data_IF_877620612191
#
_entry.id   IF_877620612191
#
_cell.length_a   1.000
_cell.length_b   1.000
_cell.length_c   1.000
_cell.angle_alpha   90.00
_cell.angle_beta   90.00
_cell.angle_gamma   90.00
#
_symmetry.space_group_name_H-M   'P 1'
#
loop_
_entity.id
_entity.type
_entity.pdbx_description
1 polymer ?
#
# COMPACT_ATOMS: atom_id res chain seq x y z
N UNK A 1 -15.12 5.42 2.08
CA UNK A 1 -14.76 6.15 3.42
C UNK A 1 -15.43 4.68 4.35
N UNK A 2 -14.03 4.60 5.10
CA UNK A 2 -14.56 3.60 6.28
C UNK A 2 -14.58 4.44 7.56
N UNK A 3 -14.58 3.23 8.59
CA UNK A 3 -14.13 3.89 9.93
C UNK A 3 -13.31 3.18 10.92
N UNK A 4 -12.14 3.59 11.35
CA UNK A 4 -11.21 2.45 11.85
C UNK A 4 -11.31 2.59 13.30
N UNK A 5 -11.33 1.77 14.49
CA UNK A 5 -11.32 2.44 15.77
C UNK A 5 -12.49 3.53 16.40
N UNK A 6 -13.28 4.17 15.67
CA UNK A 6 -14.05 5.24 15.83
C UNK A 6 -13.41 5.99 15.00
N UNK A 7 -12.36 5.77 14.42
CA UNK A 7 -11.91 7.35 13.28
C UNK A 7 -12.41 7.14 12.04
N UNK A 8 -12.64 8.37 11.56
CA UNK A 8 -13.40 8.37 9.97
C UNK A 8 -11.92 8.33 9.29
N UNK A 9 -11.74 7.74 7.74
CA UNK A 9 -11.12 7.80 6.78
C UNK A 9 -11.49 8.72 6.14
N UNK A 10 -10.83 9.92 5.38
CA UNK A 10 -10.65 10.88 4.70
C UNK A 10 -10.51 10.02 3.12
N UNK A 11 -11.38 9.93 2.27
CA UNK A 11 -10.74 10.12 0.64
C UNK A 11 -9.60 10.81 0.11
N UNK A 12 -10.32 12.34 0.42
CA UNK A 12 -9.83 13.49 -0.31
C UNK A 12 -8.32 13.66 0.21
N UNK A 13 -8.14 13.24 1.75
CA UNK A 13 -6.59 12.79 2.55
C UNK A 13 -6.11 11.69 2.31
N UNK A 14 -6.32 10.76 1.48
CA UNK A 14 -5.78 9.63 1.03
C UNK A 14 -4.61 9.92 0.21
N UNK A 15 -3.29 10.36 0.67
CA UNK A 15 -1.99 10.01 -0.17
C UNK A 15 -1.62 8.99 0.00
N UNK A 16 -2.06 8.00 -1.25
CA UNK A 16 -2.03 6.63 -1.54
C UNK A 16 -0.34 6.61 -1.72
N UNK A 17 0.25 6.58 -0.76
CA UNK A 17 2.06 6.80 -1.07
C UNK A 17 2.55 4.33 -0.54
N UNK A 18 1.85 3.75 -1.15
CA UNK A 18 2.20 2.70 -0.58
C UNK A 18 2.67 1.60 -2.32
N UNK A 19 3.69 1.52 -1.41
CA UNK A 19 4.74 -0.44 -2.44
C UNK A 19 4.82 -1.55 -1.53
N UNK A 20 4.73 -2.59 -2.38
CA UNK A 20 4.82 -3.74 -2.42
C UNK A 20 6.06 -3.99 -2.92
N UNK A 21 6.78 -4.88 -2.31
CA UNK A 21 7.86 -6.35 -2.71
C UNK A 21 7.59 -6.48 -3.69
N UNK A 22 8.62 -6.98 -4.28
CA UNK A 22 8.92 -8.14 -5.67
C UNK A 22 9.51 -9.81 -4.45
N UNK A 23 8.91 -10.59 -4.34
CA UNK A 23 7.89 -11.29 -4.47
C UNK A 23 6.50 -11.26 -4.31
N UNK A 24 6.02 -9.89 -3.25
CA UNK A 24 5.09 -9.65 -2.45
C UNK A 24 4.67 -9.90 -0.98
N UNK A 25 5.73 -10.41 -0.13
CA UNK A 25 5.66 -10.85 1.33
C UNK A 25 5.57 -9.52 2.36
N UNK A 26 6.31 -8.02 1.56
CA UNK A 26 6.24 -6.96 2.10
C UNK A 26 5.38 -5.56 1.63
N UNK A 27 4.63 -5.16 2.56
CA UNK A 27 4.09 -3.90 2.03
C UNK A 27 4.55 -2.95 2.83
N UNK A 28 4.88 -1.24 2.22
CA UNK A 28 5.53 -0.12 2.83
C UNK A 28 4.34 0.67 2.89
N UNK A 29 4.46 1.91 3.49
CA UNK A 29 3.97 3.42 3.51
C UNK A 29 5.46 3.76 3.42
N UNK A 30 5.47 4.71 2.31
CA UNK A 30 6.58 5.46 2.00
C UNK A 30 6.48 6.96 2.05
N UNK A 31 6.96 7.93 2.64
CA UNK A 31 6.64 9.12 2.85
C UNK A 31 7.29 9.82 1.46
N UNK A 32 8.06 8.78 0.11
CA UNK A 32 8.14 9.79 -1.14
C UNK A 32 8.03 8.56 -1.69
N UNK A 33 7.14 8.49 -2.64
CA UNK A 33 6.71 7.88 -4.12
C UNK A 33 8.41 7.51 -4.90
N UNK A 34 8.45 6.06 -5.36
CA UNK A 34 9.45 5.84 -5.88
C UNK A 34 9.33 5.61 -7.61
N UNK A 35 10.23 6.74 -8.11
CA UNK A 35 10.84 6.73 -9.96
C UNK A 35 11.41 6.17 -10.30
N UNK A 36 11.35 5.39 -11.30
CA UNK A 36 12.18 4.67 -11.92
C UNK A 36 13.79 5.66 -12.19
N UNK A 37 13.87 6.85 -12.25
CA UNK A 37 14.66 8.42 -12.85
C UNK A 37 14.59 9.18 -12.07
N UNK A 38 14.37 8.50 -10.22
CA UNK A 38 14.46 9.93 -9.97
C UNK A 38 15.97 10.15 -8.55
N UNK A 39 16.30 11.81 -8.48
CA UNK A 39 17.45 12.02 -7.83
C UNK A 39 17.47 11.20 -6.38
N UNK A 40 18.64 10.42 -6.31
CA UNK A 40 18.79 9.98 -5.08
C UNK A 40 18.80 10.96 -3.55
N UNK A 41 17.72 10.82 -2.92
CA UNK A 41 17.25 11.73 -1.58
C UNK A 41 16.99 10.24 -0.28
N UNK A 42 16.83 11.22 0.91
CA UNK A 42 16.44 10.31 1.59
C UNK A 42 15.13 10.43 1.69
N UNK A 43 15.04 8.84 2.39
CA UNK A 43 13.15 8.62 2.67
C UNK A 43 12.88 8.02 3.20
N UNK A 44 12.26 7.77 4.06
CA UNK A 44 11.28 6.93 5.13
C UNK A 44 10.17 5.81 4.66
N UNK A 45 10.29 4.89 4.91
CA UNK A 45 9.28 3.48 5.18
C UNK A 45 9.02 2.90 6.35
N UNK A 46 7.96 2.68 6.10
CA UNK A 46 7.34 1.84 7.51
C UNK A 46 7.04 0.24 6.82
N UNK A 47 7.32 0.00 7.20
CA UNK A 47 6.92 -1.66 6.09
C UNK A 47 6.21 -2.96 7.33
N UNK A 48 5.63 -3.72 6.64
CA UNK A 48 4.86 -5.05 6.83
C UNK A 48 5.10 -6.14 6.41
N UNK A 49 5.52 -7.30 6.88
CA UNK A 49 6.13 -8.17 6.70
C UNK A 49 5.30 -9.28 7.14
N UNK A 50 4.13 -9.72 6.06
CA UNK A 50 3.08 -11.11 6.27
C UNK A 50 2.70 -11.54 5.73
N UNK A 51 2.79 -12.49 5.38
CA UNK A 51 2.29 -13.52 4.30
C UNK A 51 0.65 -13.36 3.93
N UNK A 52 0.24 -13.69 5.28
CA UNK A 52 -1.30 -14.44 5.51
C UNK A 52 -2.18 -12.62 5.02
N UNK A 53 -1.30 -11.65 5.62
CA UNK A 53 -2.01 -9.98 4.73
C UNK A 53 -1.37 -9.98 3.47
N UNK A 54 -0.53 -10.31 2.90
CA UNK A 54 -0.50 -10.61 1.64
C UNK A 54 -1.34 -11.01 0.69
N UNK A 55 -1.62 -12.45 0.85
CA UNK A 55 -2.11 -13.33 0.46
C UNK A 55 -3.59 -12.53 0.38
N UNK A 56 -3.96 -12.09 1.61
CA UNK A 56 -5.83 -11.47 1.55
C UNK A 56 -5.39 -10.40 0.54
N UNK A 57 -4.79 -9.40 0.38
CA UNK A 57 -4.75 -8.10 -0.27
C UNK A 57 -4.50 -8.78 -1.90
N UNK A 58 -4.14 -10.14 -1.96
CA UNK A 58 -3.95 -10.52 -3.84
C UNK A 58 -5.37 -10.88 -3.96
N UNK A 59 -5.74 -11.83 -2.52
CA UNK A 59 -7.36 -12.28 -3.14
C UNK A 59 -8.30 -11.46 -3.41
N UNK A 60 -8.01 -9.69 -2.80
CA UNK A 60 -8.66 -9.07 -3.01
C UNK A 60 -8.78 -8.03 -4.22
N UNK A 61 -7.56 -7.94 -4.87
CA UNK A 61 -7.00 -7.25 -5.90
C UNK A 61 -7.77 -8.15 -7.08
N UNK A 62 -7.92 -9.67 -7.41
CA UNK A 62 -7.72 -10.61 -7.76
C UNK A 62 -9.54 -10.47 -8.35
N UNK A 63 -10.59 -10.42 -7.35
CA UNK A 63 -11.93 -10.21 -7.20
C UNK A 63 -12.26 -8.34 -8.22
N UNK A 64 -11.63 -7.22 -8.21
CA UNK A 64 -11.25 -6.42 -8.38
C UNK A 64 -10.92 -6.73 -9.92
N UNK A 65 -10.25 -7.34 -10.49
CA UNK A 65 -9.68 -7.65 -12.16
C UNK A 65 -10.93 -8.04 -13.25
N UNK A 66 -11.68 -8.99 -12.03
CA UNK A 66 -12.84 -9.61 -12.89
C UNK A 66 -14.06 -8.92 -12.49
N UNK A 67 -14.23 -7.32 -12.09
CA UNK A 67 -15.29 -6.78 -12.26
C UNK A 67 -15.65 -6.36 -14.07
N UNK A 68 -16.83 -6.47 -14.66
CA UNK A 68 -17.25 -6.27 -15.93
C UNK A 68 -17.07 -5.14 -16.10
#
# INVERSE_FOLDING_TARGET
PGVINGHNTNLEADDTNWTVSDPGSVICHVDKPYFKNQSKEPAMAICIENNDIFTRFNEIAAQVENCP
#
